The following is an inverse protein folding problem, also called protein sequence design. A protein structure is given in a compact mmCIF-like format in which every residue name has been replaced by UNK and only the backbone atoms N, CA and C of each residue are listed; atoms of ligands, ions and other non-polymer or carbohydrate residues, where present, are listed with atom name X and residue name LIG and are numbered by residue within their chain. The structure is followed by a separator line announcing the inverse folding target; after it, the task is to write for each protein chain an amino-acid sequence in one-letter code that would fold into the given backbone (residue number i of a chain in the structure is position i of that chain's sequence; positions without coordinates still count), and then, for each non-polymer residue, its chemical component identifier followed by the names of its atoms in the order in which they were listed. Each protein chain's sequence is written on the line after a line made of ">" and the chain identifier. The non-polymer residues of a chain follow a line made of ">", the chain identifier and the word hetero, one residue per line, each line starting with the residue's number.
data_IF_994619583098
#
_entry.id   IF_994619583098
#
_cell.length_a   1.000
_cell.length_b   1.000
_cell.length_c   1.000
_cell.angle_alpha   90.00
_cell.angle_beta   90.00
_cell.angle_gamma   90.00
#
_symmetry.space_group_name_H-M   'P 1'
#
loop_
_entity.id
_entity.type
_entity.pdbx_description
1 polymer ?
#
# COMPACT_ATOMS: atom_id res chain seq x y z
N UNK A 1 3.68 -18.81 -31.71
CA UNK A 1 4.27 -18.50 -30.60
C UNK A 1 3.44 -17.89 -29.58
N UNK A 2 3.52 -18.93 -28.54
CA UNK A 2 2.34 -18.73 -27.11
C UNK A 2 2.66 -17.67 -26.93
N UNK A 3 2.25 -16.25 -26.96
CA UNK A 3 2.26 -15.15 -25.96
C UNK A 3 1.67 -14.95 -24.56
N UNK A 4 2.43 -14.58 -23.98
CA UNK A 4 1.84 -14.24 -23.00
C UNK A 4 1.61 -12.62 -22.30
N UNK A 5 0.84 -12.28 -21.69
CA UNK A 5 0.59 -10.87 -21.41
C UNK A 5 0.74 -10.86 -19.65
N UNK A 6 1.26 -10.12 -19.35
CA UNK A 6 1.65 -9.72 -17.65
C UNK A 6 1.53 -8.50 -17.52
N UNK A 7 0.86 -8.13 -16.18
CA UNK A 7 0.82 -7.03 -15.18
C UNK A 7 0.97 -6.97 -14.33
N UNK A 8 2.03 -6.38 -14.15
CA UNK A 8 3.00 -5.49 -12.33
C UNK A 8 2.53 -4.49 -11.96
N UNK A 9 1.47 -4.68 -11.00
CA UNK A 9 1.56 -3.55 -9.91
C UNK A 9 2.33 -3.39 -9.07
N UNK A 10 3.00 -2.40 -8.64
CA UNK A 10 3.93 -2.53 -7.65
C UNK A 10 3.39 -0.89 -6.53
N UNK A 11 3.49 -1.40 -5.27
CA UNK A 11 3.16 -0.25 -4.53
C UNK A 11 4.35 0.12 -3.43
N UNK A 12 4.19 1.69 -2.95
CA UNK A 12 5.52 1.91 -2.52
C UNK A 12 4.66 2.66 -0.94
N UNK A 13 4.69 2.67 -0.04
CA UNK A 13 4.02 2.94 1.55
C UNK A 13 5.86 4.05 1.59
N UNK A 14 5.64 5.13 1.78
CA UNK A 14 6.42 5.94 2.40
C UNK A 14 5.72 7.36 3.20
N UNK A 15 6.87 7.64 4.68
CA UNK A 15 5.86 8.22 5.23
C UNK A 15 6.96 9.47 5.30
N UNK A 16 6.15 10.56 5.43
CA UNK A 16 6.80 11.88 4.83
C UNK A 16 6.23 12.91 5.72
N UNK A 17 7.15 13.58 5.91
CA UNK A 17 6.85 14.88 6.56
C UNK A 17 6.14 15.97 5.96
N UNK A 18 5.79 17.10 6.71
CA UNK A 18 4.69 18.34 5.82
C UNK A 18 5.87 18.88 4.54
N UNK A 19 6.98 19.22 5.28
CA UNK A 19 7.84 19.83 4.45
C UNK A 19 8.77 19.26 3.04
N UNK A 20 8.72 17.57 3.84
CA UNK A 20 8.56 16.45 2.17
C UNK A 20 7.59 16.17 1.77
N UNK A 21 6.33 16.65 1.72
CA UNK A 21 5.15 16.52 0.91
C UNK A 21 5.30 17.19 0.10
N UNK A 22 5.37 18.58 0.85
CA UNK A 22 5.21 19.76 -0.08
C UNK A 22 6.38 19.93 -1.18
N UNK A 23 7.44 19.54 -0.83
CA UNK A 23 8.61 19.33 -1.73
C UNK A 23 8.43 18.74 -2.95
N UNK A 24 8.01 17.30 -2.38
CA UNK A 24 8.04 15.85 -3.36
C UNK A 24 6.66 15.33 -3.82
N UNK A 25 5.72 15.41 -3.37
CA UNK A 25 4.23 15.46 -3.14
C UNK A 25 3.92 14.93 -4.58
N UNK A 26 4.21 16.18 -5.27
CA UNK A 26 3.50 15.77 -7.03
C UNK A 26 5.05 15.07 -7.91
N UNK A 27 5.61 15.19 -7.30
CA UNK A 27 6.99 14.89 -7.71
C UNK A 27 7.23 13.28 -8.06
N UNK A 28 6.58 12.85 -7.36
CA UNK A 28 7.32 11.37 -7.03
C UNK A 28 6.73 10.27 -8.12
N UNK A 29 5.36 10.82 -8.50
CA UNK A 29 4.63 9.96 -9.82
C UNK A 29 5.86 9.88 -10.95
N UNK A 30 6.34 11.04 -11.48
CA UNK A 30 7.29 11.40 -12.84
C UNK A 30 8.70 10.48 -12.32
N UNK A 31 9.19 10.90 -10.87
CA UNK A 31 10.53 10.16 -11.05
C UNK A 31 10.18 8.45 -10.98
N UNK A 32 9.77 8.14 -10.18
CA UNK A 32 9.36 6.66 -9.93
C UNK A 32 8.91 6.01 -11.83
N UNK A 33 8.10 6.79 -12.35
CA UNK A 33 7.26 6.32 -13.97
C UNK A 33 9.39 5.82 -14.74
N UNK A 34 9.59 7.34 -14.78
CA UNK A 34 11.20 7.13 -15.39
C UNK A 34 12.72 6.14 -14.42
N UNK A 35 12.14 5.45 -13.26
CA UNK A 35 13.32 4.56 -13.20
C UNK A 35 12.93 3.18 -13.77
N UNK A 36 11.80 2.73 -13.71
CA UNK A 36 11.05 1.43 -13.72
C UNK A 36 12.03 0.77 -15.21
N UNK A 37 13.34 0.62 -15.47
CA UNK A 37 14.17 -0.40 -15.68
C UNK A 37 14.21 -1.36 -15.78
N UNK A 38 13.24 -2.35 -16.67
CA UNK A 38 13.67 -4.13 -16.18
C UNK A 38 14.41 -4.21 -16.67
N UNK A 39 14.90 -5.66 -16.39
CA UNK A 39 16.63 -5.94 -16.85
C UNK A 39 15.86 -6.92 -18.28
N UNK A 40 17.29 -6.63 -19.33
CA UNK A 40 16.73 -7.54 -20.40
C UNK A 40 16.19 -6.92 -21.74
N UNK A 41 15.69 -5.44 -21.89
CA UNK A 41 15.65 -4.84 -23.41
C UNK A 41 14.14 -5.28 -22.72
N UNK A 42 13.00 -5.12 -22.25
CA UNK A 42 11.76 -5.74 -22.10
C UNK A 42 11.06 -3.88 -21.89
N UNK A 43 10.73 -3.51 -23.29
CA UNK A 43 9.94 -2.42 -22.80
C UNK A 43 8.69 -2.81 -22.20
N UNK A 44 8.73 -2.31 -21.29
CA UNK A 44 7.21 -1.78 -20.21
C UNK A 44 6.46 -0.95 -21.04
N UNK A 45 4.80 -1.33 -21.20
CA UNK A 45 4.19 -0.14 -21.64
C UNK A 45 3.31 0.54 -19.98
N UNK A 46 3.71 1.55 -20.14
CA UNK A 46 3.27 2.20 -18.97
C UNK A 46 1.27 1.99 -18.84
N UNK A 47 0.66 1.70 -17.48
CA UNK A 47 -0.53 1.58 -17.73
C UNK A 47 -1.74 2.62 -16.69
N UNK A 48 -1.00 3.11 -15.60
CA UNK A 48 -1.37 3.21 -14.54
C UNK A 48 -0.01 4.18 -13.47
N UNK A 49 -0.53 5.03 -13.12
CA UNK A 49 0.39 5.25 -11.92
C UNK A 49 -0.81 6.30 -10.82
N UNK A 50 -1.19 5.84 -9.35
CA UNK A 50 -1.85 6.83 -8.72
C UNK A 50 -1.29 7.09 -7.89
N UNK A 51 -1.16 8.18 -6.71
CA UNK A 51 -1.32 8.43 -5.00
C UNK A 51 -2.61 8.58 -4.32
N UNK A 52 -1.84 8.10 -3.08
CA UNK A 52 -3.42 8.32 -2.04
C UNK A 52 -2.91 8.76 -1.05
N UNK A 53 -2.76 9.76 -0.91
CA UNK A 53 -2.40 10.46 0.74
C UNK A 53 -3.49 9.34 1.77
N UNK A 54 -2.81 9.27 2.68
CA UNK A 54 -3.75 8.15 4.11
C UNK A 54 -3.78 9.31 4.99
N UNK A 55 -5.40 8.72 5.21
CA UNK A 55 -6.00 9.59 6.14
C UNK A 55 -6.78 9.24 7.66
N UNK A 56 -6.40 8.01 8.68
CA UNK A 56 -7.39 7.40 9.78
C UNK A 56 -8.11 8.03 10.18
N UNK A 57 -8.68 9.67 9.95
CA UNK A 57 -9.53 10.10 10.26
C UNK A 57 -11.03 9.82 9.29
N UNK A 58 -10.83 9.71 8.18
CA UNK A 58 -11.37 9.63 7.08
C UNK A 58 -11.75 8.75 5.97
N UNK A 59 -10.47 7.41 6.21
CA UNK A 59 -10.49 6.87 5.46
C UNK A 59 -10.34 5.10 6.45
N UNK A 60 -10.49 3.80 6.00
CA UNK A 60 -10.08 2.55 6.28
C UNK A 60 -9.14 2.74 6.39
N UNK A 61 -7.93 3.01 7.01
CA UNK A 61 -6.38 2.56 7.05
C UNK A 61 -6.26 3.30 8.82
N UNK A 62 -5.29 2.77 8.84
CA UNK A 62 -4.57 3.23 10.61
C UNK A 62 -3.08 2.50 10.61
N UNK A 63 -2.25 2.68 11.61
CA UNK A 63 -0.94 1.85 12.04
C UNK A 63 -1.53 0.56 12.79
N UNK A 64 -0.93 -0.43 12.85
CA UNK A 64 -0.57 -1.70 13.92
C UNK A 64 -0.26 -1.09 15.32
N UNK A 65 -1.03 -1.17 15.99
CA UNK A 65 -0.99 -0.79 17.53
C UNK A 65 0.47 -1.56 18.18
N UNK A 66 1.28 -2.68 17.52
CA UNK A 66 2.11 -3.54 17.84
C UNK A 66 3.46 -3.25 17.26
N UNK A 67 3.47 -3.18 15.43
CA UNK A 67 3.97 -3.14 14.31
C UNK A 67 4.59 -1.39 13.56
N UNK A 68 3.68 -1.05 14.31
CA UNK A 68 3.14 0.09 13.47
C UNK A 68 3.00 0.50 11.61
N UNK A 69 2.98 -0.49 11.08
CA UNK A 69 2.87 -0.94 9.87
C UNK A 69 1.31 -0.58 9.54
N UNK A 70 0.76 0.37 8.24
CA UNK A 70 -0.18 0.46 7.80
C UNK A 70 -0.99 -0.43 7.26
N UNK A 71 -2.00 -0.24 8.02
CA UNK A 71 -3.26 -1.42 7.78
C UNK A 71 -4.77 -0.91 7.29
N UNK A 72 -5.65 -2.02 7.00
CA UNK A 72 -6.89 -1.56 6.85
C UNK A 72 -7.77 -2.48 7.27
N UNK A 73 -8.40 -2.18 7.85
CA UNK A 73 -9.55 -2.99 8.82
C UNK A 73 -10.59 -3.83 8.15
N UNK A 74 -10.13 -5.64 7.66
CA UNK A 74 -11.20 -6.02 7.17
C UNK A 74 -12.22 -6.49 7.70
N UNK A 75 -12.74 -6.14 8.66
CA UNK A 75 -13.87 -5.95 9.34
C UNK A 75 -15.01 -4.69 8.89
N UNK A 76 -14.05 -3.87 8.40
CA UNK A 76 -15.06 -2.59 7.98
C UNK A 76 -15.50 -2.65 5.95
N UNK A 77 -15.91 -1.52 5.35
CA UNK A 77 -16.13 -1.82 4.35
C UNK A 77 -14.59 -0.78 3.77
N UNK A 78 -14.55 -0.84 2.35
CA UNK A 78 -13.68 0.36 1.92
C UNK A 78 -12.27 0.00 2.20
N UNK A 79 -12.07 -1.55 1.84
CA UNK A 79 -10.48 -1.69 1.97
C UNK A 79 -9.50 -1.22 1.29
N UNK A 80 -8.72 -1.01 1.59
CA UNK A 80 -7.33 -0.35 0.96
C UNK A 80 -6.43 -1.44 0.32
N UNK A 81 -6.74 -2.09 -1.13
CA UNK A 81 -5.87 -3.10 -1.24
C UNK A 81 -4.13 -3.45 -1.26
N UNK A 82 -3.78 -1.70 -1.16
CA UNK A 82 -2.48 -2.41 -0.75
C UNK A 82 -1.57 -1.62 0.31
N UNK A 83 -2.52 -2.11 1.59
CA UNK A 83 -2.26 -2.00 2.15
C UNK A 83 -2.65 -3.54 3.05
N UNK A 84 -1.47 -3.92 4.33
CA UNK A 84 -1.77 -4.87 5.05
C UNK A 84 -3.14 -5.29 5.77
N UNK A 85 -3.50 -6.50 5.70
CA UNK A 85 -4.90 -6.75 6.17
C UNK A 85 -4.89 -6.69 8.04
N UNK A 86 -5.91 -6.39 8.44
CA UNK A 86 -6.14 -6.39 9.89
C UNK A 86 -7.42 -6.30 10.15
N UNK A 87 -7.38 -6.36 11.50
CA UNK A 87 -8.80 -5.77 12.17
C UNK A 87 -8.81 -5.50 13.63
N UNK A 88 -9.55 -5.16 14.42
CA UNK A 88 -9.61 -4.68 15.61
C UNK A 88 -10.06 -5.26 16.68
N UNK A 89 -8.69 -5.90 17.70
CA UNK A 89 -8.91 -6.40 18.55
C UNK A 89 -8.65 -6.12 19.94
N UNK A 90 -9.93 -6.05 21.17
CA UNK A 90 -9.36 -5.16 22.43
C UNK A 90 -9.29 -3.82 22.30
N UNK A 91 -9.91 -3.10 20.99
CA UNK A 91 -9.55 -1.55 20.49
C UNK A 91 -8.66 -1.16 20.17
N UNK A 92 -7.82 -2.52 19.67
CA UNK A 92 -6.23 -2.35 19.44
C UNK A 92 -6.37 -2.50 17.72
N UNK A 93 -6.21 -2.12 16.62
CA UNK A 93 -5.79 -2.31 15.25
C UNK A 93 -4.61 -3.08 15.23
N UNK A 94 -4.50 -4.47 14.61
CA UNK A 94 -4.30 -5.31 14.43
C UNK A 94 -3.57 -5.59 12.61
N UNK A 95 -2.48 -5.94 12.36
CA UNK A 95 -2.12 -5.98 11.22
C UNK A 95 -2.68 -7.76 11.02
N UNK A 96 -2.70 -8.49 9.93
CA UNK A 96 -2.62 -9.75 9.89
C UNK A 96 -1.26 -10.87 10.54
N UNK A 97 -0.19 -9.95 10.39
CA UNK A 97 0.91 -11.02 11.58
C UNK A 97 0.63 -11.21 13.01
N UNK A 98 -0.07 -9.78 13.26
CA UNK A 98 -0.16 -9.04 14.84
C UNK A 98 -1.13 -9.90 15.60
N UNK A 99 -2.44 -9.97 15.10
CA UNK A 99 -3.82 -10.77 15.08
C UNK A 99 -3.35 -12.00 15.99
N UNK A 100 -4.14 -12.52 16.60
CA UNK A 100 -4.44 -13.84 17.23
C UNK A 100 -4.62 -14.93 16.49
N UNK A 101 -3.94 -15.92 15.92
CA UNK A 101 -3.65 -17.12 15.30
C UNK A 101 -5.15 -17.69 14.83
N UNK A 102 -6.18 -17.44 16.12
CA UNK A 102 -7.42 -17.76 15.25
C UNK A 102 -8.08 -16.90 15.05
N UNK A 103 -7.58 -16.00 14.59
CA UNK A 103 -8.65 -14.71 13.90
C UNK A 103 -8.52 -15.07 12.84
N UNK A 104 -9.83 -14.77 11.88
CA UNK A 104 -9.82 -15.38 10.56
C UNK A 104 -8.86 -14.70 9.75
N UNK A 105 -8.74 -13.13 9.68
CA UNK A 105 -7.38 -12.29 8.69
C UNK A 105 -6.12 -12.34 9.68
N UNK A 106 -5.80 -13.28 10.15
CA UNK A 106 -4.35 -13.89 10.72
C UNK A 106 -3.61 -14.24 9.69
N UNK A 107 -2.32 -14.29 9.27
CA UNK A 107 -1.84 -14.68 8.31
C UNK A 107 -0.98 -15.66 8.85
#
# INVERSE_FOLDING_TARGET
>A
MNKKTYLVKVAYLIDLSDEEYKEMGDQLIPELENEITVMGNLKLDWQSSSTILLDPETMNCGRCSKCNSWVTDREKPDHIDELNNGAVVDDRLLCDECLPEEHRWAF
#
